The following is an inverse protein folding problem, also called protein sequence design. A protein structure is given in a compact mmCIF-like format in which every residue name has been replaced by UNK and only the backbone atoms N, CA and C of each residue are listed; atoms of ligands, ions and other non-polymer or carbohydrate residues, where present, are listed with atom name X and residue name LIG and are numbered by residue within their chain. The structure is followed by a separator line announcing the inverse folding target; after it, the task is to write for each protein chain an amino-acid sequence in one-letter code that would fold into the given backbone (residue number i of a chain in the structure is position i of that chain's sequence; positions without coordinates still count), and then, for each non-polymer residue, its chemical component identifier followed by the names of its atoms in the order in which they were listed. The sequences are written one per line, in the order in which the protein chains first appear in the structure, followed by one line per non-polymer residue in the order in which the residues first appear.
data_IF_168324067934
#
_entry.id   IF_168324067934
#
_cell.length_a   1.000
_cell.length_b   1.000
_cell.length_c   1.000
_cell.angle_alpha   90.00
_cell.angle_beta   90.00
_cell.angle_gamma   90.00
#
_symmetry.space_group_name_H-M   'P 1'
#
loop_
_entity.id
_entity.type
_entity.pdbx_description
1 polymer ?
#
# COMPACT_ATOMS: atom_id res chain seq x y z
N UNK A 1 14.18 4.62 7.48
CA UNK A 1 13.33 4.67 6.60
C UNK A 1 13.90 6.06 5.44
N UNK A 2 14.09 5.88 4.25
CA UNK A 2 14.55 6.88 3.45
C UNK A 2 13.58 7.73 3.73
N UNK A 3 14.26 8.86 3.44
CA UNK A 3 13.31 10.65 3.80
C UNK A 3 12.09 10.34 2.91
N UNK A 4 12.35 10.14 1.58
CA UNK A 4 11.40 9.95 -0.08
C UNK A 4 11.11 9.08 -0.29
N UNK A 5 9.27 8.82 -0.40
CA UNK A 5 9.26 7.48 -1.36
C UNK A 5 10.06 7.66 -2.35
N UNK A 6 10.37 6.26 -2.66
CA UNK A 6 10.89 5.87 -3.78
C UNK A 6 10.20 4.67 -4.20
N UNK A 7 9.45 4.88 -5.39
CA UNK A 7 8.26 3.74 -5.98
C UNK A 7 9.47 2.98 -6.22
N UNK A 8 9.18 1.73 -5.78
CA UNK A 8 9.82 0.24 -6.21
C UNK A 8 9.02 -0.20 -6.82
N UNK A 9 9.69 -0.68 -7.92
CA UNK A 9 9.12 -1.15 -9.00
C UNK A 9 8.00 -2.41 -8.67
N UNK A 10 6.73 -2.35 -8.41
CA UNK A 10 5.88 -3.07 -8.13
C UNK A 10 5.45 -3.65 -9.39
N UNK A 11 5.31 -4.82 -9.71
CA UNK A 11 4.59 -5.21 -10.71
C UNK A 11 3.13 -5.88 -10.04
N UNK A 12 2.10 -4.63 -10.82
CA UNK A 12 0.61 -4.90 -11.14
C UNK A 12 0.31 -6.15 -11.82
N UNK A 13 -0.57 -7.12 -11.52
CA UNK A 13 -0.28 -8.47 -12.53
C UNK A 13 -0.40 -7.88 -14.11
N UNK A 14 0.87 -8.50 -14.25
CA UNK A 14 1.03 -8.25 -15.70
C UNK A 14 1.78 -7.04 -16.37
N UNK A 15 1.90 -6.11 -15.54
CA UNK A 15 2.44 -4.51 -16.20
C UNK A 15 3.58 -3.97 -14.90
N UNK A 16 4.90 -3.58 -15.38
CA UNK A 16 5.59 -3.12 -14.77
C UNK A 16 4.76 -1.73 -14.51
N UNK A 17 4.69 -0.93 -13.23
CA UNK A 17 4.29 0.25 -13.01
C UNK A 17 5.60 1.61 -13.24
N UNK A 18 5.97 1.87 -14.25
CA UNK A 18 7.49 2.46 -14.49
C UNK A 18 6.53 3.91 -14.32
N UNK A 19 6.94 4.29 -12.70
CA UNK A 19 6.57 6.15 -12.11
C UNK A 19 7.59 6.63 -13.36
N UNK A 20 7.06 7.28 -13.98
CA UNK A 20 7.91 8.53 -14.92
C UNK A 20 8.27 9.36 -13.67
N UNK A 21 9.68 10.06 -13.71
CA UNK A 21 9.89 11.08 -13.27
C UNK A 21 9.21 12.78 -13.34
N UNK A 22 8.64 12.18 -14.47
CA UNK A 22 7.83 13.37 -14.79
C UNK A 22 6.13 13.79 -14.44
N UNK A 23 5.47 12.34 -13.83
CA UNK A 23 4.38 12.22 -13.79
C UNK A 23 4.21 11.59 -12.05
N UNK A 24 4.26 12.35 -11.02
CA UNK A 24 3.63 12.24 -9.63
C UNK A 24 2.45 11.57 -9.29
N UNK A 25 2.52 10.23 -9.12
CA UNK A 25 1.33 9.90 -8.34
C UNK A 25 0.58 10.64 -7.10
N UNK A 26 -0.72 10.49 -7.44
CA UNK A 26 -1.05 11.10 -6.16
C UNK A 26 -0.69 10.25 -4.57
N UNK A 27 -0.67 11.17 -3.73
CA UNK A 27 -0.41 10.91 -2.61
C UNK A 27 -0.49 9.53 -2.15
N UNK A 28 0.06 8.31 -1.93
CA UNK A 28 -0.42 7.15 -1.34
C UNK A 28 -0.66 6.53 0.31
N UNK A 29 -1.57 6.19 0.32
CA UNK A 29 -1.60 5.74 1.44
C UNK A 29 -1.72 4.09 1.35
N UNK A 30 -0.87 3.19 2.33
CA UNK A 30 -0.07 2.22 1.38
C UNK A 30 -0.51 1.13 3.08
N UNK A 31 -1.41 0.06 2.91
CA UNK A 31 -1.51 -0.98 3.50
C UNK A 31 -0.77 -2.56 2.96
N UNK A 32 0.50 -2.40 3.99
CA UNK A 32 1.18 -3.40 3.69
C UNK A 32 1.14 -4.75 4.62
N UNK A 33 0.72 -5.96 4.25
CA UNK A 33 0.05 -7.23 4.39
C UNK A 33 0.83 -8.43 3.66
N UNK A 34 0.46 -9.91 3.97
CA UNK A 34 0.19 -10.80 3.50
C UNK A 34 -0.16 -11.69 3.18
N UNK A 35 -0.65 -12.65 2.61
CA UNK A 35 -1.93 -13.80 2.39
C UNK A 35 -1.60 -14.77 3.61
N UNK A 36 -0.78 -14.96 4.01
CA UNK A 36 -0.76 -16.39 5.69
C UNK A 36 -0.56 -15.05 6.64
N UNK A 37 -1.39 -13.71 6.49
CA UNK A 37 -1.75 -12.74 7.50
C UNK A 37 -2.86 -12.51 7.68
N UNK A 38 -3.20 -13.02 8.91
CA UNK A 38 -4.81 -13.36 9.58
C UNK A 38 -5.31 -12.41 10.07
N UNK A 39 -4.39 -11.32 10.82
CA UNK A 39 -4.83 -10.15 11.46
C UNK A 39 -4.85 -9.06 10.16
N UNK A 40 -3.81 -9.20 9.00
CA UNK A 40 -4.34 -8.63 7.87
C UNK A 40 -5.42 -8.42 7.10
N UNK A 41 -5.67 -9.54 7.47
CA UNK A 41 -7.35 -9.71 6.04
C UNK A 41 -8.46 -9.47 7.54
N UNK A 42 -8.68 -9.52 8.17
CA UNK A 42 -9.20 -9.21 9.47
C UNK A 42 -9.29 -7.95 9.28
N UNK A 43 -8.56 -6.86 9.03
CA UNK A 43 -8.39 -5.72 8.94
C UNK A 43 -8.95 -4.75 7.14
N UNK A 44 -8.70 -5.90 6.52
CA UNK A 44 -8.47 -5.43 4.84
C UNK A 44 -9.76 -4.80 4.96
N UNK A 45 -11.13 -5.27 5.22
CA UNK A 45 -12.77 -5.14 4.73
C UNK A 45 -12.56 -3.06 5.45
N UNK A 46 -11.86 -3.08 6.53
CA UNK A 46 -11.84 -1.66 7.31
C UNK A 46 -11.14 -0.51 5.70
N UNK A 47 -9.99 -1.31 5.86
CA UNK A 47 -9.39 -0.37 4.84
C UNK A 47 -9.90 -0.23 3.03
N UNK A 48 -10.57 -1.28 2.96
CA UNK A 48 -11.68 -0.82 1.97
C UNK A 48 -12.62 -0.04 1.54
N UNK A 49 -12.99 -0.27 2.89
CA UNK A 49 -14.45 0.63 3.40
C UNK A 49 -13.75 2.48 3.12
N UNK A 50 -12.50 2.51 3.76
CA UNK A 50 -12.17 3.84 4.09
C UNK A 50 -11.47 4.56 2.39
N UNK A 51 -10.97 3.44 1.32
CA UNK A 51 -10.49 3.35 0.11
C UNK A 51 -12.27 4.50 -0.63
N UNK A 52 -13.23 3.33 -0.38
CA UNK A 52 -14.35 3.41 -0.81
C UNK A 52 -14.82 5.25 -0.19
N UNK A 53 -14.63 5.36 0.36
CA UNK A 53 -15.25 7.20 1.01
C UNK A 53 -13.96 8.26 0.54
N UNK A 54 -13.13 7.83 0.09
CA UNK A 54 -12.43 8.83 -0.88
C UNK A 54 -12.57 8.61 -2.43
N UNK A 55 -13.30 7.55 -2.98
CA UNK A 55 -13.58 7.39 -4.09
C UNK A 55 -13.64 8.73 -5.01
N UNK A 56 -12.90 8.87 -6.31
CA UNK A 56 -12.92 9.79 -6.68
C UNK A 56 -12.48 11.60 -6.58
N UNK A 57 -11.55 11.34 -5.29
CA UNK A 57 -10.56 12.13 -4.82
C UNK A 57 -9.01 11.86 -5.70
N UNK A 58 -8.73 12.67 -6.61
CA UNK A 58 -7.67 12.48 -6.95
C UNK A 58 -6.68 12.88 -6.78
N UNK A 59 -6.36 13.59 -5.25
CA UNK A 59 -5.34 13.80 -4.41
C UNK A 59 -4.65 12.81 -3.22
N UNK A 60 -5.57 11.19 -3.62
CA UNK A 60 -4.83 10.56 -3.15
C UNK A 60 -5.07 9.10 -3.65
N UNK A 61 -4.67 8.18 -3.57
CA UNK A 61 -4.61 6.57 -4.01
C UNK A 61 -4.10 5.76 -2.88
N UNK A 62 -5.22 4.69 -2.77
CA UNK A 62 -5.20 3.28 -1.94
C UNK A 62 -4.55 1.95 -2.37
N UNK A 63 -3.58 2.23 -1.91
CA UNK A 63 -2.22 0.92 -2.27
C UNK A 63 -2.26 -0.36 -1.35
N UNK A 64 -2.67 -1.23 -1.53
CA UNK A 64 -1.22 -2.41 -0.73
C UNK A 64 -0.02 -3.03 -1.77
N UNK A 65 0.72 -3.44 -0.63
CA UNK A 65 1.87 -3.75 -0.65
C UNK A 65 1.71 -4.94 -0.11
N UNK A 66 2.34 -6.57 -1.12
CA UNK A 66 2.07 -7.79 -0.07
C UNK A 66 3.63 -8.24 -0.09
N UNK A 67 3.51 -8.64 0.93
CA UNK A 67 5.25 -8.79 1.32
C UNK A 67 5.44 -10.57 1.36
N UNK A 68 4.63 -10.98 0.23
CA UNK A 68 4.53 -12.52 0.30
C UNK A 68 5.52 -12.33 -1.58
N UNK A 69 6.10 -13.91 -1.06
CA UNK A 69 7.12 -14.56 -2.27
C UNK A 69 6.28 -14.92 -3.12
N UNK A 70 7.41 -14.85 -4.27
CA UNK A 70 6.56 -14.81 -5.75
C UNK A 70 6.39 -15.94 -6.02
N UNK A 71 6.38 -17.20 -4.98
CA UNK A 71 6.61 -18.77 -5.31
C UNK A 71 4.63 -19.11 -4.91
N UNK A 72 4.06 -17.87 -4.39
CA UNK A 72 2.30 -17.74 -3.99
C UNK A 72 1.56 -16.74 -4.39
N UNK A 73 1.97 -16.66 -5.54
CA UNK A 73 1.64 -15.54 -6.18
C UNK A 73 -0.08 -15.82 -6.84
N UNK A 74 -0.20 -16.91 -7.36
CA UNK A 74 -1.52 -17.37 -7.29
C UNK A 74 -2.20 -17.66 -6.20
N UNK A 75 -1.89 -17.58 -4.66
CA UNK A 75 -2.55 -17.06 -3.65
C UNK A 75 -2.74 -16.07 -3.43
N UNK A 76 -2.02 -14.81 -3.80
CA UNK A 76 -1.97 -13.87 -3.67
C UNK A 76 -3.34 -12.96 -4.48
N UNK A 77 -3.36 -13.35 -6.00
CA UNK A 77 -4.37 -13.30 -7.01
C UNK A 77 -5.80 -13.39 -6.27
N UNK A 78 -5.83 -14.78 -6.13
CA UNK A 78 -7.13 -15.66 -5.50
C UNK A 78 -7.31 -15.02 -4.32
N UNK A 79 -6.41 -14.41 -3.30
CA UNK A 79 -7.30 -13.43 -1.82
C UNK A 79 -7.33 -12.19 -2.61
N UNK A 80 -7.00 -11.24 -3.20
CA UNK A 80 -7.49 -10.05 -3.71
C UNK A 80 -8.75 -10.44 -4.59
N UNK A 81 -8.75 -11.13 -5.37
CA UNK A 81 -10.49 -11.44 -6.07
C UNK A 81 -11.18 -11.89 -4.78
N UNK A 82 -11.18 -12.89 -3.75
CA UNK A 82 -12.26 -13.26 -2.83
C UNK A 82 -12.37 -12.09 -1.78
N UNK A 83 -11.25 -11.21 -1.39
CA UNK A 83 -11.36 -10.25 -0.64
C UNK A 83 -12.11 -9.01 -1.06
N UNK A 84 -12.36 -8.72 -2.42
CA UNK A 84 -12.60 -7.87 -3.24
C UNK A 84 -11.59 -6.87 -3.01
N UNK A 85 -10.81 -6.83 -3.27
CA UNK A 85 -9.40 -5.91 -3.26
C UNK A 85 -9.33 -5.31 -4.74
N UNK A 86 -10.36 -5.41 -5.97
CA UNK A 86 -9.93 -5.36 -6.80
C UNK A 86 -10.16 -3.38 -7.29
N UNK A 87 -10.56 -2.98 -6.19
CA UNK A 87 -10.82 -1.17 -6.45
C UNK A 87 -9.60 -0.58 -5.91
N UNK A 88 -8.86 -1.04 -5.21
CA UNK A 88 -7.21 -0.55 -4.72
C UNK A 88 -6.03 -1.35 -5.67
N UNK A 89 -5.47 -0.40 -5.81
CA UNK A 89 -4.34 -0.43 -6.25
C UNK A 89 -3.45 -1.92 -5.96
N UNK A 90 -3.06 -2.73 -5.88
CA UNK A 90 -2.46 -4.14 -5.49
C UNK A 90 -1.27 -4.09 -6.08
N UNK A 91 -0.18 -4.38 -5.46
CA UNK A 91 1.53 -4.30 -5.87
C UNK A 91 1.81 -5.76 -4.96
N UNK A 92 2.98 -6.36 -5.60
CA UNK A 92 3.77 -7.28 -4.96
C UNK A 92 5.37 -6.87 -5.44
N UNK A 93 6.09 -6.63 -4.63
CA UNK A 93 7.77 -6.95 -4.70
C UNK A 93 7.75 -7.68 -5.53
N UNK A 94 8.57 -8.02 -7.13
CA UNK A 94 9.17 -9.02 -7.67
C UNK A 94 10.02 -9.46 -6.96
N UNK A 95 10.32 -10.86 -6.31
CA UNK A 95 11.28 -11.04 -5.98
C UNK A 95 13.17 -10.67 -5.38
N UNK A 96 13.77 -10.23 -6.35
CA UNK A 96 15.00 -9.53 -5.68
C UNK A 96 14.57 -8.25 -5.27
N UNK A 97 13.35 -7.65 -5.29
CA UNK A 97 13.47 -6.06 -4.72
C UNK A 97 12.73 -6.34 -3.14
N UNK A 98 12.05 -7.61 -3.06
CA UNK A 98 11.28 -7.90 -1.77
C UNK A 98 11.86 -7.33 -0.65
N UNK A 99 13.14 -8.10 -0.93
CA UNK A 99 14.07 -7.80 0.47
C UNK A 99 14.46 -6.40 0.54
N UNK A 100 14.95 -5.90 -0.70
CA UNK A 100 14.98 -4.36 -0.10
C UNK A 100 14.28 -3.18 -0.11
N UNK A 101 12.74 -3.40 -0.47
CA UNK A 101 11.73 -2.91 0.15
C UNK A 101 11.65 -3.27 1.90
N UNK A 102 11.77 -4.49 2.62
CA UNK A 102 11.32 -4.91 3.55
C UNK A 102 12.57 -4.02 4.15
N UNK A 103 13.81 -4.19 3.82
CA UNK A 103 14.71 -3.44 4.32
C UNK A 103 14.85 -1.94 4.65
N UNK A 104 14.49 -1.01 3.44
CA UNK A 104 14.64 -0.15 3.79
C UNK A 104 13.61 1.11 3.93
N UNK A 105 12.18 0.04 4.45
CA UNK A 105 10.71 0.74 4.83
C UNK A 105 11.04 -0.09 6.31
N UNK A 106 12.08 -0.86 6.82
CA UNK A 106 12.05 -1.97 8.28
C UNK A 106 10.81 -2.55 8.71
N UNK A 107 10.48 -3.33 7.27
CA UNK A 107 8.76 -4.06 7.38
C UNK A 107 9.23 -5.16 8.46
N UNK A 108 9.40 -5.23 9.71
CA UNK A 108 9.54 -6.25 10.62
C UNK A 108 7.92 -7.55 10.71
N UNK A 109 6.83 -6.57 10.40
CA UNK A 109 5.99 -7.35 10.87
C UNK A 109 4.85 -6.63 9.88
N UNK A 110 3.78 -7.34 9.73
CA UNK A 110 1.96 -6.73 9.11
C UNK A 110 0.75 -7.12 9.97
N UNK A 111 -0.25 -6.10 10.06
CA UNK A 111 -0.13 -5.54 8.57
C UNK A 111 0.17 -4.28 9.11
N UNK A 112 1.08 -3.45 8.19
CA UNK A 112 1.88 -1.65 8.79
C UNK A 112 0.60 -1.04 7.75
N UNK A 113 0.72 0.23 7.76
CA UNK A 113 0.15 1.30 6.76
C UNK A 113 1.03 2.38 7.38
N UNK A 114 0.98 3.10 5.87
CA UNK A 114 1.98 4.35 5.84
C UNK A 114 0.82 5.29 4.68
N UNK A 115 1.54 6.55 5.23
CA UNK A 115 0.90 7.34 4.88
C UNK A 115 2.24 8.39 4.10
N UNK A 116 1.97 8.64 2.70
CA UNK A 116 2.95 9.72 2.14
C UNK A 116 2.19 11.11 1.25
N UNK A 117 2.85 12.03 1.26
CA UNK A 117 2.44 13.34 0.95
C UNK A 117 2.36 13.29 -0.54
N UNK A 118 1.74 14.74 -0.61
CA UNK A 118 2.35 14.88 -2.44
C UNK A 118 3.40 15.26 -2.80
N UNK A 119 4.41 15.54 -2.00
CA UNK A 119 5.82 15.97 -2.18
C UNK A 119 6.18 14.74 -1.87
N UNK A 120 6.38 12.93 -2.06
CA UNK A 120 6.78 12.13 -1.85
C UNK A 120 7.57 11.81 -0.45
N UNK A 121 7.05 12.79 0.41
CA UNK A 121 7.91 12.47 2.11
C UNK A 121 6.66 11.26 2.90
N UNK A 122 7.70 11.06 3.69
CA UNK A 122 6.65 9.87 3.93
C UNK A 122 6.40 10.29 5.64
N UNK A 123 4.69 10.55 5.47
CA UNK A 123 4.10 12.01 6.78
C UNK A 123 4.19 10.55 8.38
N UNK A 124 3.96 9.61 7.81
CA UNK A 124 4.25 8.35 9.49
C UNK A 124 4.23 7.18 8.45
N UNK A 125 5.44 6.49 8.97
CA UNK A 125 5.68 5.10 8.19
C UNK A 125 4.99 4.27 9.10
N UNK A 126 4.28 4.01 10.47
CA UNK A 126 3.55 3.36 10.96
C UNK A 126 2.29 4.26 12.13
N UNK A 127 1.48 4.26 10.50
CA UNK A 127 0.00 4.57 10.76
C UNK A 127 -0.94 3.53 11.58
N UNK A 128 -2.01 4.01 12.35
CA UNK A 128 -2.95 3.03 12.95
C UNK A 128 -3.63 2.63 11.85
N UNK A 129 -4.14 1.52 11.98
CA UNK A 129 -5.72 0.78 11.01
C UNK A 129 -6.25 1.75 10.76
N UNK A 130 -7.16 1.08 9.73
CA UNK A 130 -8.53 2.43 9.33
C UNK A 130 -9.49 1.79 10.49
N UNK A 131 -9.97 3.11 10.95
CA UNK A 131 -10.99 2.96 12.61
C UNK A 131 -10.13 3.13 13.55
N UNK A 132 -8.77 2.96 13.07
CA UNK A 132 -7.81 3.49 14.55
C UNK A 132 -7.86 5.06 14.64
N UNK A 133 -7.70 5.90 13.34
CA UNK A 133 -7.15 7.16 13.37
C UNK A 133 -6.42 7.56 11.67
N UNK A 134 -6.42 5.97 11.34
CA UNK A 134 -5.36 6.55 9.85
C UNK A 134 -6.55 7.52 8.77
N UNK A 135 -7.86 7.69 8.75
CA UNK A 135 -8.43 8.88 8.60
C UNK A 135 -8.27 9.84 8.94
N UNK A 136 -8.07 10.28 9.81
CA UNK A 136 -7.49 12.01 10.66
C UNK A 136 -6.46 11.89 9.94
N UNK A 137 -5.37 10.97 9.86
CA UNK A 137 -3.88 11.53 9.18
C UNK A 137 -3.91 11.78 7.44
N UNK A 138 -4.92 10.94 7.00
CA UNK A 138 -5.42 10.89 5.87
C UNK A 138 -6.09 12.51 5.63
N UNK A 139 -6.72 12.86 5.96
CA UNK A 139 -7.30 14.34 5.69
C UNK A 139 -6.81 15.18 6.24
N UNK A 140 -5.54 15.14 7.15
CA UNK A 140 -4.53 16.39 7.69
C UNK A 140 -3.79 16.77 6.52
N UNK A 141 -3.56 15.26 5.77
CA UNK A 141 -2.46 15.47 4.55
C UNK A 141 -2.77 16.18 3.56
N UNK A 142 -4.07 15.45 3.25
CA UNK A 142 -4.40 15.82 1.88
C UNK A 142 -5.03 17.60 2.08
N UNK A 143 -4.95 17.90 3.40
CA UNK A 143 -5.53 19.29 3.87
C UNK A 143 -4.29 20.59 3.76
N UNK A 144 -3.45 19.81 3.44
CA UNK A 144 -2.16 20.35 3.34
C UNK A 144 -1.68 21.46 2.35
#
# INVERSE_FOLDING_TARGET
PPRRWKPVFLCAPCRKVQWSPVWLPPPPVLSIWATWCSSCLAKMPDFIALSEKYKGNDDIIFMTVSIDRKEVRESWLAAIEKRKMGGLLNLTPECSEQSQFESDYHISGVPRYMVIDKEGKIVTAYAPPAGGGLDEIIRNTINK
#
